data_IF_917555250186
#
_entry.id   IF_917555250186
#
_cell.length_a   1.000
_cell.length_b   1.000
_cell.length_c   1.000
_cell.angle_alpha   90.00
_cell.angle_beta   90.00
_cell.angle_gamma   90.00
#
_symmetry.space_group_name_H-M   'P 1'
#
loop_
_entity.id
_entity.type
_entity.pdbx_description
1 polymer ?
#
# COMPACT_ATOMS: atom_id res chain seq x y z
N UNK A 1 -17.97 -11.53 10.97
CA UNK A 1 -19.03 -11.56 10.05
C UNK A 1 -17.94 -10.94 8.63
N UNK A 2 -18.53 -10.91 7.31
CA UNK A 2 -17.83 -10.37 6.24
C UNK A 2 -18.21 -8.63 6.12
N UNK A 3 -17.64 -8.52 5.94
CA UNK A 3 -17.98 -6.92 5.14
C UNK A 3 -18.76 -6.72 5.02
N UNK A 4 -20.63 -6.70 4.94
CA UNK A 4 -21.67 -6.04 4.09
C UNK A 4 -20.80 -4.72 3.43
N UNK A 5 -21.08 -4.01 1.93
CA UNK A 5 -20.69 -3.91 1.22
C UNK A 5 -20.80 -2.08 1.92
N UNK A 6 -19.60 -0.97 1.65
CA UNK A 6 -19.61 0.16 1.70
C UNK A 6 -20.70 0.65 1.07
N UNK A 7 -21.34 1.68 1.43
CA UNK A 7 -22.25 2.87 0.82
C UNK A 7 -22.18 3.96 1.34
N UNK A 8 -22.48 4.88 0.39
CA UNK A 8 -22.61 6.42 -0.12
C UNK A 8 -23.42 7.06 -0.26
N UNK A 9 -24.41 7.84 -0.55
CA UNK A 9 -25.55 8.66 -1.16
C UNK A 9 -26.24 8.07 -2.08
N UNK A 10 -24.95 7.70 -2.70
CA UNK A 10 -25.51 7.32 -4.18
C UNK A 10 -24.67 6.00 -4.90
N UNK A 11 -24.12 5.59 -3.73
CA UNK A 11 -23.43 3.91 -4.65
C UNK A 11 -23.01 3.23 -3.23
N UNK A 12 -23.23 2.21 -3.64
CA UNK A 12 -22.82 0.59 -2.97
C UNK A 12 -21.83 0.28 -3.71
N UNK A 13 -20.91 -0.31 -2.74
CA UNK A 13 -19.49 -0.61 -3.55
C UNK A 13 -18.81 -1.54 -2.53
N UNK A 14 -18.04 -2.55 -2.89
CA UNK A 14 -17.14 -3.70 -2.32
C UNK A 14 -15.96 -3.58 -3.44
N UNK A 15 -14.89 -3.10 -3.06
CA UNK A 15 -14.15 -2.72 -4.43
C UNK A 15 -12.70 -3.10 -3.68
N UNK A 16 -12.35 -4.67 -3.59
CA UNK A 16 -11.26 -5.57 -2.85
C UNK A 16 -10.40 -5.85 -4.46
N UNK A 17 -8.57 -5.27 -3.99
CA UNK A 17 -7.86 -5.23 -5.01
C UNK A 17 -6.84 -5.93 -3.93
N UNK A 18 -6.33 -7.13 -4.97
CA UNK A 18 -4.98 -7.78 -4.09
C UNK A 18 -3.51 -7.03 -5.19
N UNK A 19 -3.20 -6.47 -4.55
CA UNK A 19 -1.75 -5.73 -5.18
C UNK A 19 -0.15 -6.22 -4.89
N UNK A 20 0.41 -6.63 -5.60
CA UNK A 20 1.51 -6.85 -5.36
C UNK A 20 2.57 -6.14 -6.19
N UNK A 21 3.71 -5.51 -5.27
CA UNK A 21 4.78 -5.06 -6.21
C UNK A 21 6.56 -4.99 -5.78
N UNK A 22 7.48 -4.98 -6.07
CA UNK A 22 8.49 -5.55 -6.21
C UNK A 22 9.67 -4.48 -5.84
N UNK A 23 10.73 -4.11 -4.85
CA UNK A 23 11.76 -3.24 -5.48
C UNK A 23 11.96 -2.85 -6.23
N UNK A 24 12.69 -1.92 -7.14
CA UNK A 24 13.73 -1.78 -8.01
C UNK A 24 15.16 -2.89 -8.15
N UNK A 25 14.99 -3.97 -8.91
CA UNK A 25 16.18 -4.72 -8.64
C UNK A 25 15.83 -6.01 -8.02
N UNK A 26 14.45 -6.19 -7.31
CA UNK A 26 14.37 -7.14 -6.20
C UNK A 26 15.41 -7.49 -5.03
N UNK A 27 15.94 -6.19 -4.55
CA UNK A 27 16.58 -5.84 -3.37
C UNK A 27 15.92 -6.12 -2.35
N UNK A 28 16.34 -7.42 -1.72
CA UNK A 28 15.64 -8.03 -0.66
C UNK A 28 16.02 -7.53 0.90
N UNK A 29 17.48 -6.40 0.77
CA UNK A 29 17.70 -5.97 2.03
C UNK A 29 16.67 -4.94 2.35
N UNK A 30 16.17 -4.11 1.64
CA UNK A 30 15.44 -3.34 2.09
C UNK A 30 13.77 -3.88 2.58
N UNK A 31 13.15 -4.96 2.47
CA UNK A 31 12.36 -5.69 2.85
C UNK A 31 12.48 -6.40 4.35
N UNK A 32 13.75 -6.61 4.22
CA UNK A 32 14.12 -7.40 5.46
C UNK A 32 14.44 -6.72 6.79
N UNK A 33 15.24 -5.34 6.66
CA UNK A 33 15.73 -4.45 7.47
C UNK A 33 14.73 -3.34 7.92
N UNK A 34 13.94 -2.71 6.95
CA UNK A 34 13.26 -1.83 7.20
C UNK A 34 11.73 -2.52 6.84
N UNK A 35 11.56 -3.30 7.60
CA UNK A 35 10.03 -3.85 6.98
C UNK A 35 9.36 -3.03 8.29
N UNK A 36 9.57 -2.72 9.44
CA UNK A 36 8.77 -1.95 10.00
C UNK A 36 8.52 -0.23 9.53
N UNK A 37 9.59 0.03 9.09
CA UNK A 37 9.27 1.36 8.59
C UNK A 37 8.16 1.51 7.51
N UNK A 38 8.38 0.86 6.55
CA UNK A 38 7.70 0.40 5.67
C UNK A 38 6.17 0.03 5.79
N UNK A 39 6.21 -0.76 6.56
CA UNK A 39 4.53 -0.93 7.58
C UNK A 39 3.89 0.36 7.91
N UNK A 40 4.46 1.03 8.24
CA UNK A 40 4.09 2.26 8.91
C UNK A 40 3.86 3.51 8.15
N UNK A 41 4.85 3.46 7.22
CA UNK A 41 4.87 4.04 5.76
C UNK A 41 3.32 3.82 4.88
N UNK A 42 3.33 2.46 4.69
CA UNK A 42 1.97 2.28 3.42
C UNK A 42 0.86 2.31 4.37
N UNK A 43 0.54 1.81 5.92
CA UNK A 43 -0.80 2.29 6.67
C UNK A 43 -0.75 3.78 6.33
N UNK A 44 0.19 4.75 6.92
CA UNK A 44 -0.38 6.42 7.20
C UNK A 44 -0.91 6.37 5.16
N UNK A 45 0.16 6.21 4.34
CA UNK A 45 -0.27 6.37 3.10
C UNK A 45 -1.75 6.05 2.71
N UNK A 46 -1.90 4.73 2.51
CA UNK A 46 -3.24 4.44 2.79
C UNK A 46 -4.34 5.27 3.44
N UNK A 47 -3.77 5.50 4.57
CA UNK A 47 -5.14 6.44 5.51
C UNK A 47 -5.44 7.88 4.79
N UNK A 48 -3.80 8.48 4.00
CA UNK A 48 -4.17 9.66 3.57
C UNK A 48 -5.16 9.72 2.37
N UNK A 49 -5.41 8.15 1.39
CA UNK A 49 -6.03 8.56 0.46
C UNK A 49 -7.42 7.67 1.18
N UNK A 50 -8.23 7.21 2.27
CA UNK A 50 -8.69 6.68 2.29
C UNK A 50 -9.39 5.18 1.49
N UNK A 51 -7.75 4.87 1.92
CA UNK A 51 -7.98 3.20 1.14
C UNK A 51 -8.10 2.28 2.64
N UNK A 52 -8.33 1.46 2.52
CA UNK A 52 -8.54 0.57 3.55
C UNK A 52 -7.48 -0.76 3.57
N UNK A 53 -6.26 -1.22 4.11
CA UNK A 53 -5.60 -2.06 4.50
C UNK A 53 -6.54 -3.33 4.69
N UNK A 54 -6.90 -4.04 4.76
CA UNK A 54 -7.12 -5.63 4.57
C UNK A 54 -6.63 -6.45 5.21
N UNK A 55 -5.66 -6.61 4.56
CA UNK A 55 -4.35 -7.65 4.62
C UNK A 55 -2.96 -7.09 4.11
N UNK A 56 -1.77 -7.48 5.07
CA UNK A 56 -0.57 -6.63 4.34
C UNK A 56 0.42 -7.81 4.96
N UNK A 57 1.68 -8.30 3.80
CA UNK A 57 2.23 -9.26 3.61
C UNK A 57 3.41 -8.38 3.49
N UNK A 58 4.85 -8.27 3.97
CA UNK A 58 5.64 -7.70 3.37
C UNK A 58 6.89 -9.33 3.13
N UNK A 59 6.72 -9.45 1.86
CA UNK A 59 7.81 -10.68 1.62
C UNK A 59 9.58 -10.37 1.47
N UNK A 60 10.22 -10.98 1.74
CA UNK A 60 11.71 -10.65 1.49
C UNK A 60 11.89 -9.86 -0.09
N UNK A 61 11.20 -10.10 -0.98
CA UNK A 61 11.82 -9.67 -2.21
C UNK A 61 10.66 -9.18 -2.80
N UNK A 62 9.02 -8.50 -2.47
CA UNK A 62 7.75 -7.99 -3.05
C UNK A 62 7.13 -7.61 -1.39
N UNK A 63 6.15 -6.76 -1.70
CA UNK A 63 5.03 -6.66 -0.62
C UNK A 63 3.10 -7.27 -1.50
N UNK A 64 2.56 -8.15 -0.64
CA UNK A 64 1.30 -8.26 -1.11
C UNK A 64 0.75 -7.17 0.18
N UNK A 65 -0.55 -6.98 -0.61
CA UNK A 65 -1.51 -5.85 0.08
C UNK A 65 -2.80 -6.67 -0.38
N UNK A 66 -3.81 -6.48 0.45
CA UNK A 66 -5.43 -6.88 0.25
C UNK A 66 -6.18 -5.24 0.41
N UNK A 67 -6.42 -4.96 -0.30
CA UNK A 67 -7.11 -3.51 0.13
C UNK A 67 -8.35 -2.75 -0.69
N UNK A 68 -9.31 -2.30 0.44
CA UNK A 68 -10.41 -1.65 -0.39
C UNK A 68 -9.87 -0.05 -0.56
N UNK A 69 -10.15 -0.49 -1.93
CA UNK A 69 -10.16 0.93 -2.52
C UNK A 69 -11.12 1.81 -3.25
N UNK A 70 -12.00 3.02 -2.68
CA UNK A 70 -12.94 3.38 -3.21
C UNK A 70 -13.01 3.97 -4.48
N UNK A 71 -14.30 3.77 -4.99
CA UNK A 71 -14.12 3.92 -6.51
C UNK A 71 -14.00 4.74 -7.29
N UNK A 72 -14.35 6.05 -6.93
CA UNK A 72 -13.72 7.52 -7.11
C UNK A 72 -12.39 7.26 -7.44
N UNK A 73 -11.08 6.94 -6.75
CA UNK A 73 -9.94 6.98 -7.06
C UNK A 73 -9.64 5.31 -7.95
N UNK A 74 -8.86 5.82 -8.58
CA UNK A 74 -8.28 4.80 -10.13
C UNK A 74 -7.09 4.12 -8.96
N UNK A 75 -7.36 3.01 -9.43
CA UNK A 75 -6.01 1.94 -8.57
C UNK A 75 -4.56 2.17 -9.43
N UNK A 76 -4.84 2.48 -10.92
CA UNK A 76 -3.16 3.10 -11.16
C UNK A 76 -2.87 4.23 -10.67
N UNK A 77 -3.43 5.12 -10.17
CA UNK A 77 -3.27 6.74 -10.10
C UNK A 77 -2.99 6.19 -8.43
N UNK A 78 -3.91 5.55 -7.54
CA UNK A 78 -3.30 5.30 -6.22
C UNK A 78 -1.88 4.41 -5.98
N UNK A 79 -1.66 3.02 -7.16
CA UNK A 79 -0.14 2.63 -7.06
C UNK A 79 0.81 3.34 -7.54
N UNK A 80 0.65 4.75 -8.34
CA UNK A 80 1.64 5.45 -8.48
C UNK A 80 1.50 6.71 -7.34
N UNK A 81 0.75 6.97 -7.10
CA UNK A 81 1.22 7.58 -5.54
C UNK A 81 1.97 6.63 -4.41
N UNK A 82 0.95 5.12 -4.24
CA UNK A 82 1.57 4.34 -3.24
C UNK A 82 3.25 4.61 -3.70
N UNK A 83 3.83 4.27 -4.41
CA UNK A 83 4.81 3.82 -4.68
C UNK A 83 6.09 4.76 -4.85
N UNK A 84 5.65 5.88 -4.93
CA UNK A 84 6.25 6.48 -6.26
C UNK A 84 6.55 7.78 -4.05
N UNK A 85 5.39 7.86 -3.11
CA UNK A 85 5.44 8.64 -1.89
C UNK A 85 6.47 7.65 -1.01
N UNK A 86 5.64 5.94 -1.08
CA UNK A 86 6.77 5.28 -0.29
C UNK A 86 8.35 5.23 -0.20
N UNK A 87 8.72 5.02 -1.64
CA UNK A 87 9.92 5.42 -2.10
C UNK A 87 10.82 6.67 -1.69
N UNK A 88 9.67 7.82 -1.50
CA UNK A 88 10.47 9.44 -0.65
C UNK A 88 10.67 8.80 0.40
N UNK A 89 9.71 8.80 1.19
CA UNK A 89 9.96 8.73 2.46
C UNK A 89 10.79 7.68 3.19
N UNK A 90 11.13 6.88 2.61
CA UNK A 90 12.05 5.85 2.91
C UNK A 90 13.88 6.23 2.77
N UNK A 91 13.63 6.74 1.58
CA UNK A 91 14.91 7.27 1.07
C UNK A 91 14.94 8.43 2.20
N UNK A 92 13.93 9.90 2.47
CA UNK A 92 14.68 10.60 3.58
C UNK A 92 14.39 10.17 5.53
N UNK A 93 13.92 8.79 5.49
CA UNK A 93 14.22 8.42 6.54
C UNK A 93 15.23 7.88 6.88
N UNK A 94 15.71 6.65 5.45
CA UNK A 94 17.01 5.82 5.82
C UNK A 94 17.61 6.62 5.03
N UNK A 95 18.57 7.23 5.08
CA UNK A 95 19.90 7.87 3.70
C UNK A 95 20.74 7.46 3.31
N UNK A 96 20.72 5.53 3.82
CA UNK A 96 21.90 4.89 3.54
C UNK A 96 21.19 3.71 2.44
N UNK A 97 20.09 4.25 2.21
CA UNK A 97 19.43 3.47 1.31
C UNK A 97 20.03 3.69 -0.40
N UNK A 98 20.92 3.31 -0.58
CA UNK A 98 21.94 2.95 -1.36
C UNK A 98 21.31 1.83 -2.36
#
# INVERSE_FOLDING_TARGET
MAQKAHSLSHIKWLCKYHIVFTSKYRRKIIYNQYRSSLGEIFRRLCSYKGVEIIEGHLMPDHVHMLVSIPPRLSVSSFMGYLKGKSALMMFDKHANLK
#
